data_IF_696819260526
#
_entry.id   IF_696819260526
#
_cell.length_a   1.000
_cell.length_b   1.000
_cell.length_c   1.000
_cell.angle_alpha   90.00
_cell.angle_beta   90.00
_cell.angle_gamma   90.00
#
_symmetry.space_group_name_H-M   'P 1'
#
loop_
_entity.id
_entity.type
_entity.pdbx_description
1 polymer ?
#
# COMPACT_ATOMS: atom_id res chain seq x y z
N UNK A 1 -23.70 -53.81 -25.20
CA UNK A 1 -24.43 -52.61 -25.35
C UNK A 1 -23.60 -51.47 -25.19
N UNK A 2 -23.44 -50.36 -26.51
CA UNK A 2 -22.75 -49.15 -26.11
C UNK A 2 -24.06 -48.25 -25.74
N UNK A 3 -24.20 -47.65 -24.91
CA UNK A 3 -25.15 -46.81 -24.35
C UNK A 3 -24.48 -45.29 -24.48
N UNK A 4 -24.85 -44.65 -25.40
CA UNK A 4 -23.96 -43.31 -25.14
C UNK A 4 -24.51 -42.41 -24.29
N UNK A 5 -25.50 -42.42 -24.42
CA UNK A 5 -26.52 -41.71 -23.02
C UNK A 5 -25.74 -41.47 -22.05
N UNK A 6 -25.69 -42.79 -21.09
CA UNK A 6 -24.73 -42.98 -20.12
C UNK A 6 -23.75 -42.32 -19.71
N UNK A 7 -22.69 -42.14 -21.21
CA UNK A 7 -21.75 -42.02 -21.59
C UNK A 7 -21.29 -40.37 -20.98
N UNK A 8 -22.40 -39.97 -22.11
CA UNK A 8 -22.40 -38.36 -21.68
C UNK A 8 -22.70 -38.02 -21.17
N UNK A 9 -23.81 -38.13 -19.89
CA UNK A 9 -24.24 -37.84 -18.53
C UNK A 9 -22.55 -38.21 -17.46
N UNK A 10 -22.29 -38.99 -17.72
CA UNK A 10 -21.21 -39.10 -16.91
C UNK A 10 -19.66 -38.09 -17.13
N UNK A 11 -19.61 -38.10 -18.44
CA UNK A 11 -18.40 -37.20 -18.57
C UNK A 11 -18.95 -35.53 -18.36
N UNK A 12 -20.47 -35.15 -18.67
CA UNK A 12 -20.40 -33.90 -18.16
C UNK A 12 -20.89 -33.72 -16.73
N UNK A 13 -20.74 -34.69 -15.67
CA UNK A 13 -20.74 -34.44 -14.27
C UNK A 13 -19.12 -34.48 -13.47
N UNK A 14 -18.36 -35.13 -14.00
CA UNK A 14 -17.12 -35.37 -14.28
C UNK A 14 -16.62 -33.90 -14.07
N UNK A 15 -16.66 -33.73 -15.70
CA UNK A 15 -15.95 -32.31 -16.27
C UNK A 15 -16.95 -31.13 -15.71
N UNK A 16 -18.02 -31.15 -14.81
CA UNK A 16 -18.20 -29.78 -13.92
C UNK A 16 -17.88 -30.09 -12.79
N UNK A 17 -17.56 -31.01 -12.17
CA UNK A 17 -17.16 -31.25 -10.72
C UNK A 17 -15.49 -30.69 -11.12
N UNK A 18 -14.99 -30.90 -11.91
CA UNK A 18 -13.41 -30.95 -12.00
C UNK A 18 -13.29 -29.66 -12.17
N UNK A 19 -14.27 -28.78 -12.96
CA UNK A 19 -14.46 -27.27 -13.25
C UNK A 19 -14.97 -26.16 -12.39
N UNK A 20 -15.71 -26.89 -11.06
CA UNK A 20 -15.99 -26.37 -9.99
C UNK A 20 -14.79 -25.81 -9.18
N UNK A 21 -14.16 -27.29 -8.84
CA UNK A 21 -13.21 -27.64 -8.01
C UNK A 21 -11.59 -26.53 -8.50
N UNK A 22 -11.67 -26.31 -9.83
CA UNK A 22 -10.38 -26.09 -10.53
C UNK A 22 -10.56 -24.36 -10.15
N UNK A 23 -12.25 -23.49 -10.38
CA UNK A 23 -12.27 -22.26 -10.04
C UNK A 23 -12.32 -22.20 -8.71
N UNK A 24 -12.79 -22.98 -7.67
CA UNK A 24 -12.61 -22.56 -6.35
C UNK A 24 -10.52 -22.52 -5.94
N UNK A 25 -10.40 -23.32 -6.13
CA UNK A 25 -8.69 -23.59 -6.18
C UNK A 25 -7.90 -22.41 -7.34
N UNK A 26 -8.36 -21.69 -8.20
CA UNK A 26 -7.87 -20.38 -9.35
C UNK A 26 -7.95 -19.62 -8.30
N UNK A 27 -9.40 -19.07 -7.33
CA UNK A 27 -9.58 -17.56 -6.86
C UNK A 27 -8.76 -18.08 -5.82
N UNK A 28 -8.24 -18.94 -5.20
CA UNK A 28 -7.80 -19.14 -3.68
C UNK A 28 -6.51 -18.92 -3.92
N UNK A 29 -5.41 -19.54 -5.14
CA UNK A 29 -4.57 -19.30 -5.48
C UNK A 29 -4.31 -17.76 -6.13
N UNK A 30 -5.33 -16.92 -6.86
CA UNK A 30 -5.07 -15.93 -7.15
C UNK A 30 -4.99 -15.21 -5.97
N UNK A 31 -5.45 -14.94 -5.10
CA UNK A 31 -5.05 -14.47 -3.46
C UNK A 31 -4.01 -15.10 -2.85
N UNK A 32 -3.68 -15.96 -3.23
CA UNK A 32 -2.20 -16.57 -2.80
C UNK A 32 -1.28 -16.26 -3.48
N UNK A 33 -1.51 -15.85 -4.82
CA UNK A 33 -0.11 -15.36 -5.88
C UNK A 33 0.90 -14.33 -5.13
N UNK A 34 1.94 -15.06 -5.08
CA UNK A 34 3.24 -14.35 -4.40
C UNK A 34 3.26 -12.63 -4.61
N UNK A 35 2.31 -12.02 -3.80
CA UNK A 35 2.68 -10.59 -3.72
C UNK A 35 4.05 -9.88 -4.60
N UNK A 36 3.93 -9.17 -5.77
CA UNK A 36 4.93 -8.97 -6.26
C UNK A 36 6.29 -7.99 -5.57
N UNK A 37 6.66 -8.43 -4.40
CA UNK A 37 7.71 -8.17 -3.75
C UNK A 37 9.02 -8.81 -4.11
N UNK A 38 10.22 -8.17 -4.33
CA UNK A 38 11.62 -8.79 -4.51
C UNK A 38 11.90 -10.19 -3.60
N UNK A 39 11.29 -9.94 -2.29
CA UNK A 39 12.12 -11.05 -0.99
C UNK A 39 10.75 -11.03 0.06
N UNK A 40 9.34 -12.39 -0.85
CA UNK A 40 8.29 -12.18 -0.01
C UNK A 40 8.72 -13.15 1.51
N UNK A 41 9.63 -13.84 1.75
CA UNK A 41 9.89 -14.68 2.41
C UNK A 41 10.84 -13.97 3.56
N UNK A 42 11.18 -12.44 3.71
CA UNK A 42 11.49 -11.83 4.51
C UNK A 42 11.05 -10.65 5.08
N UNK A 43 9.79 -10.63 4.48
CA UNK A 43 8.28 -9.77 4.81
C UNK A 43 7.97 -10.42 5.89
N UNK A 44 7.59 -10.07 7.04
CA UNK A 44 6.78 -10.25 8.04
C UNK A 44 6.11 -8.60 8.50
N UNK A 45 5.12 -9.37 9.17
CA UNK A 45 3.76 -8.07 9.76
C UNK A 45 3.56 -8.59 11.27
N UNK A 46 4.49 -6.84 11.85
CA UNK A 46 4.45 -7.30 12.87
C UNK A 46 2.95 -6.40 13.91
N UNK A 47 2.61 -7.05 14.93
CA UNK A 47 1.44 -6.59 15.26
C UNK A 47 1.52 -6.34 16.70
N UNK A 48 0.78 -5.08 17.60
CA UNK A 48 0.81 -5.06 18.92
C UNK A 48 -0.29 -6.57 19.35
N UNK A 49 0.17 -6.64 20.59
CA UNK A 49 -0.96 -7.76 20.96
C UNK A 49 -1.68 -6.50 22.28
N UNK A 50 -3.07 -6.29 22.15
CA UNK A 50 -3.43 -5.17 23.01
C UNK A 50 -5.14 -6.53 23.58
N UNK A 51 -4.76 -7.53 24.76
CA UNK A 51 -6.28 -7.85 25.34
C UNK A 51 -6.22 -8.90 24.90
N UNK A 52 -4.84 -9.62 23.88
CA UNK A 52 -5.08 -11.09 23.48
C UNK A 52 -5.49 -10.58 21.87
N UNK A 53 -5.72 -9.81 21.61
CA UNK A 53 -6.11 -9.44 19.87
C UNK A 53 -4.86 -8.73 19.36
N UNK A 54 -5.00 -8.92 18.28
CA UNK A 54 -3.58 -8.20 17.46
C UNK A 54 -4.51 -6.35 17.18
N UNK A 55 -3.17 -5.69 17.49
CA UNK A 55 -4.18 -4.00 17.25
C UNK A 55 -2.73 -3.71 16.59
N UNK A 56 -3.45 -2.39 16.51
CA UNK A 56 -2.29 -1.65 15.21
C UNK A 56 -1.40 -1.25 16.53
N UNK A 57 0.07 -0.91 15.97
CA UNK A 57 1.34 -0.69 16.71
C UNK A 57 0.90 0.79 16.99
N UNK A 58 1.09 1.63 17.75
CA UNK A 58 1.46 2.58 18.59
C UNK A 58 2.63 3.52 17.94
N UNK A 59 2.73 4.58 17.66
CA UNK A 59 3.86 5.47 17.40
C UNK A 59 5.30 5.67 18.04
N UNK A 60 5.08 5.55 19.07
CA UNK A 60 5.97 5.42 20.41
C UNK A 60 6.00 3.73 20.53
N UNK A 61 5.75 2.66 20.30
CA UNK A 61 6.46 1.12 20.12
C UNK A 61 6.94 1.08 18.53
N UNK A 62 6.49 2.04 17.74
CA UNK A 62 7.53 1.61 16.52
C UNK A 62 8.45 1.90 16.59
N UNK A 63 8.87 3.55 17.51
CA UNK A 63 10.28 3.93 17.22
C UNK A 63 10.88 3.02 18.41
N UNK A 64 10.54 2.16 19.45
CA UNK A 64 11.07 1.44 20.41
C UNK A 64 11.88 0.38 19.46
N UNK A 65 10.62 -0.73 18.56
CA UNK A 65 11.18 -1.64 17.70
C UNK A 65 12.49 -1.17 16.74
N UNK A 66 12.06 0.11 16.10
CA UNK A 66 13.14 0.78 15.35
C UNK A 66 14.30 0.33 15.94
N UNK A 67 15.02 1.16 17.43
CA UNK A 67 16.06 1.17 17.50
C UNK A 67 16.21 0.18 18.39
N UNK A 68 15.38 -1.21 19.08
CA UNK A 68 16.29 -1.93 20.09
C UNK A 68 16.06 -3.46 18.74
N UNK A 69 15.58 -3.43 18.15
CA UNK A 69 15.65 -4.72 17.38
C UNK A 69 16.85 -5.36 16.12
N UNK A 70 17.60 -5.64 16.63
CA UNK A 70 18.91 -6.22 15.93
C UNK A 70 18.24 -7.55 14.77
N UNK A 71 17.19 -7.97 15.04
CA UNK A 71 16.59 -9.29 14.38
C UNK A 71 15.68 -9.17 12.81
N UNK A 72 15.51 -8.05 12.59
CA UNK A 72 15.53 -6.86 11.09
C UNK A 72 16.45 -5.91 10.67
N UNK A 73 16.52 -6.36 9.24
CA UNK A 73 17.14 -5.43 7.82
C UNK A 73 16.74 -3.82 8.16
N UNK A 74 14.96 -3.77 8.41
CA UNK A 74 14.69 -2.74 8.53
C UNK A 74 12.96 -2.92 8.93
N UNK A 75 12.61 -2.02 9.20
CA UNK A 75 11.09 -1.75 9.94
C UNK A 75 10.81 -0.65 9.65
N UNK A 76 9.59 -0.87 8.52
CA UNK A 76 8.64 0.09 7.95
C UNK A 76 7.77 -0.31 8.53
N UNK A 77 6.38 1.28 9.19
CA UNK A 77 5.10 1.01 9.23
C UNK A 77 4.46 2.40 8.51
N UNK A 78 2.72 1.55 8.59
CA UNK A 78 1.96 1.79 7.40
C UNK A 78 0.75 2.36 7.94
N UNK A 79 0.18 3.28 7.74
CA UNK A 79 -1.63 3.26 7.91
C UNK A 79 -2.26 3.49 6.86
N UNK A 80 -3.46 3.08 7.13
CA UNK A 80 -4.43 3.33 5.43
C UNK A 80 -4.99 4.60 6.28
N UNK A 81 -5.04 5.38 4.67
CA UNK A 81 -6.35 6.66 5.76
C UNK A 81 -6.87 7.01 3.95
N UNK A 82 -7.54 8.18 4.40
CA UNK A 82 -7.96 8.91 2.67
C UNK A 82 -7.18 10.45 2.94
N UNK A 83 -7.38 11.42 1.64
CA UNK A 83 -6.74 12.49 1.63
C UNK A 83 -7.34 13.02 0.74
N UNK A 84 -7.59 14.47 1.04
CA UNK A 84 -8.15 15.06 0.06
C UNK A 84 -6.99 16.03 -0.77
N UNK A 85 -7.03 15.68 -1.90
CA UNK A 85 -6.03 16.27 -2.67
C UNK A 85 -6.93 17.73 -3.68
N UNK A 86 -6.63 18.57 -4.18
CA UNK A 86 -6.81 20.04 -4.69
C UNK A 86 -7.18 21.03 -4.23
N UNK A 87 -7.42 21.95 -4.54
CA UNK A 87 -7.90 23.13 -3.91
C UNK A 87 -9.31 23.00 -3.70
N UNK A 88 -9.61 24.13 -2.92
CA UNK A 88 -11.25 24.25 -2.64
C UNK A 88 -12.62 23.97 -3.47
N UNK A 89 -12.61 24.59 -4.61
CA UNK A 89 -13.02 24.61 -5.77
C UNK A 89 -12.97 23.09 -6.49
N UNK A 90 -12.27 22.24 -6.30
CA UNK A 90 -12.67 20.70 -7.15
C UNK A 90 -11.43 20.19 -5.88
N UNK A 91 -12.04 19.27 -4.50
CA UNK A 91 -11.83 18.85 -3.61
C UNK A 91 -11.59 17.20 -4.14
N UNK A 92 -10.64 16.29 -4.29
CA UNK A 92 -11.06 14.86 -4.51
C UNK A 92 -10.34 14.09 -4.02
N UNK A 93 -11.46 13.12 -3.04
CA UNK A 93 -10.87 12.34 -1.67
C UNK A 93 -9.82 11.03 -2.60
N UNK A 94 -9.36 10.66 -2.13
CA UNK A 94 -8.39 9.29 -2.44
C UNK A 94 -7.95 8.88 -1.51
N UNK A 95 -8.11 7.37 -1.79
CA UNK A 95 -7.21 6.43 -0.50
C UNK A 95 -5.73 6.87 -0.82
N UNK A 96 -5.22 6.38 0.34
CA UNK A 96 -3.51 6.90 0.33
C UNK A 96 -3.09 5.83 1.48
N UNK A 97 -1.93 6.05 1.90
CA UNK A 97 -1.32 5.88 3.22
C UNK A 97 -0.22 6.21 4.04
N UNK A 98 -0.54 6.45 5.08
CA UNK A 98 1.27 7.22 5.73
C UNK A 98 2.06 6.26 5.68
N UNK A 99 3.18 6.38 5.23
CA UNK A 99 3.99 5.09 5.16
C UNK A 99 6.06 5.89 5.94
N UNK A 100 6.42 5.05 6.82
CA UNK A 100 7.60 5.55 6.44
C UNK A 100 8.73 5.86 5.76
N UNK A 101 10.11 6.28 5.96
CA UNK A 101 11.20 6.68 5.01
C UNK A 101 11.64 4.79 4.87
N UNK A 102 11.87 4.73 3.08
CA UNK A 102 12.28 3.19 2.97
C UNK A 102 11.25 2.45 3.06
N UNK A 103 10.42 2.64 3.04
CA UNK A 103 9.10 1.54 3.26
C UNK A 103 8.83 1.16 1.42
N UNK A 104 8.99 1.92 0.46
CA UNK A 104 8.71 1.49 -0.80
C UNK A 104 9.95 0.83 -1.23
N UNK A 105 11.29 1.44 -0.54
CA UNK A 105 12.49 0.37 -0.94
C UNK A 105 12.45 -0.88 -0.44
N UNK A 106 11.92 -1.10 0.92
CA UNK A 106 11.59 -2.56 1.74
C UNK A 106 11.04 -3.45 0.55
N UNK A 107 9.61 -2.49 0.00
CA UNK A 107 9.08 -3.34 -0.93
C UNK A 107 9.42 -3.35 -2.40
N UNK A 108 10.30 -3.10 -2.53
CA UNK A 108 10.92 -3.10 -3.57
C UNK A 108 10.17 -2.52 -5.01
N UNK A 109 9.73 -1.57 -4.49
CA UNK A 109 8.63 -0.96 -5.69
C UNK A 109 10.02 0.09 -6.34
N UNK A 110 9.97 -0.01 -7.71
CA UNK A 110 10.72 1.06 -8.07
C UNK A 110 10.04 2.18 -8.34
N UNK A 111 10.48 3.96 -8.18
CA UNK A 111 9.55 4.21 -8.25
C UNK A 111 10.05 4.92 -9.96
N UNK A 112 8.89 5.30 -10.94
CA UNK A 112 9.07 6.01 -12.13
C UNK A 112 10.09 6.97 -12.70
N UNK A 113 9.54 8.08 -11.74
CA UNK A 113 10.42 9.51 -11.83
C UNK A 113 10.23 10.17 -10.34
N UNK A 114 11.47 10.25 -9.87
CA UNK A 114 11.62 10.75 -8.26
C UNK A 114 12.68 9.66 -7.50
N UNK A 115 12.45 10.13 -6.26
CA UNK A 115 13.15 9.19 -5.59
C UNK A 115 11.80 8.89 -3.97
N UNK A 116 12.27 7.75 -3.08
CA UNK A 116 11.59 7.75 -2.02
C UNK A 116 11.91 8.82 -1.27
N UNK A 117 11.17 8.75 -0.25
CA UNK A 117 11.35 9.84 1.16
C UNK A 117 13.00 9.69 1.65
N UNK A 118 13.39 10.57 2.02
CA UNK A 118 14.46 10.57 2.53
C UNK A 118 14.28 10.31 4.27
N UNK A 119 15.40 9.90 4.86
CA UNK A 119 15.21 9.92 6.55
C UNK A 119 14.69 10.82 7.22
N UNK A 120 15.07 12.30 6.78
CA UNK A 120 14.88 13.71 7.43
C UNK A 120 13.46 14.03 7.43
N UNK A 121 13.14 13.56 6.83
CA UNK A 121 11.08 14.00 6.01
C UNK A 121 10.94 13.00 6.94
N UNK A 122 10.94 12.08 7.54
CA UNK A 122 10.14 11.28 8.36
C UNK A 122 10.31 12.08 9.84
N UNK A 123 10.95 12.96 10.14
CA UNK A 123 10.57 14.00 11.15
C UNK A 123 9.72 14.92 11.41
N UNK A 124 9.14 14.93 12.46
CA UNK A 124 8.46 15.90 12.92
C UNK A 124 8.38 17.33 12.13
N UNK A 125 7.64 17.98 10.99
CA UNK A 125 7.97 19.27 10.76
C UNK A 125 8.23 19.31 8.91
N UNK A 126 8.98 18.29 9.03
CA UNK A 126 9.83 17.90 7.75
C UNK A 126 8.97 16.87 6.61
N UNK A 127 7.53 16.26 7.16
CA UNK A 127 6.75 15.59 6.86
C UNK A 127 5.78 15.87 5.57
N UNK A 128 6.29 17.53 4.71
CA UNK A 128 5.04 17.87 3.94
C UNK A 128 5.59 17.24 2.46
N UNK A 129 6.16 16.02 2.31
CA UNK A 129 6.17 15.26 1.35
C UNK A 129 5.32 14.17 0.64
N UNK A 130 4.58 14.06 -0.28
CA UNK A 130 3.91 12.86 -1.15
C UNK A 130 4.67 12.00 -2.11
N UNK A 131 4.42 11.11 -2.08
CA UNK A 131 4.75 10.10 -3.80
C UNK A 131 3.19 9.66 -4.08
N UNK A 132 3.13 10.56 -5.19
CA UNK A 132 1.96 10.31 -5.89
C UNK A 132 1.44 8.87 -6.60
N UNK A 133 0.58 8.13 -6.83
CA UNK A 133 0.40 7.21 -7.29
C UNK A 133 -0.05 7.76 -9.32
N UNK A 134 0.30 6.39 -10.36
CA UNK A 134 -0.03 7.18 -11.24
C UNK A 134 -1.35 7.26 -11.52
N UNK A 135 -2.11 6.80 -11.06
CA UNK A 135 -3.92 6.90 -11.61
C UNK A 135 -4.29 8.10 -11.15
N UNK A 136 -3.22 8.66 -9.35
CA UNK A 136 -3.62 10.05 -9.45
C UNK A 136 -2.97 10.84 -10.26
N UNK A 137 -1.56 10.79 -10.60
CA UNK A 137 -1.00 11.61 -11.54
C UNK A 137 -1.40 11.59 -13.15
N UNK A 138 -2.16 10.81 -13.44
CA UNK A 138 -2.87 10.74 -14.67
C UNK A 138 -4.03 10.97 -14.78
N UNK A 139 -4.79 11.19 -13.72
CA UNK A 139 -6.33 11.80 -13.52
C UNK A 139 -6.41 13.57 -13.30
N UNK A 140 -5.24 13.32 -12.20
CA UNK A 140 -5.71 14.70 -11.91
C UNK A 140 -4.85 16.13 -12.34
N UNK A 141 -3.67 15.30 -12.64
CA UNK A 141 -2.66 16.36 -13.31
C UNK A 141 -2.07 16.22 -14.41
N UNK A 142 -2.99 15.29 -15.37
CA UNK A 142 -2.91 15.27 -16.59
C UNK A 142 -1.32 15.08 -17.19
N UNK A 143 -1.09 13.53 -16.27
CA UNK A 143 0.78 12.97 -16.91
C UNK A 143 1.71 14.34 -16.57
N UNK A 144 1.39 15.45 -16.38
CA UNK A 144 2.38 16.64 -15.82
C UNK A 144 3.24 16.57 -15.50
N UNK A 145 4.52 16.33 -15.65
CA UNK A 145 5.39 15.76 -15.19
C UNK A 145 6.47 17.43 -14.52
N UNK A 146 6.09 18.32 -14.56
CA UNK A 146 6.47 20.11 -13.56
C UNK A 146 5.60 19.45 -12.26
N UNK A 147 5.00 18.55 -11.99
CA UNK A 147 4.87 18.13 -10.66
C UNK A 147 5.64 18.04 -9.98
N UNK A 148 6.72 17.34 -9.96
CA UNK A 148 7.50 17.13 -9.63
C UNK A 148 8.50 18.09 -8.89
N UNK A 149 8.38 17.96 -7.31
CA UNK A 149 8.99 19.50 -6.70
C UNK A 149 7.83 20.68 -6.53
N UNK A 150 6.99 20.42 -7.33
CA UNK A 150 5.46 21.25 -6.77
C UNK A 150 5.03 21.36 -5.52
N UNK A 151 4.86 22.14 -5.08
CA UNK A 151 3.23 22.41 -3.57
C UNK A 151 2.42 21.30 -4.07
N UNK A 152 1.62 20.92 -3.58
CA UNK A 152 0.29 20.25 -3.66
C UNK A 152 -0.62 20.48 -2.77
N UNK A 153 -1.84 21.12 -2.51
CA UNK A 153 -2.63 20.77 -1.40
C UNK A 153 -3.17 19.48 -1.14
N UNK A 154 -3.02 19.20 0.23
CA UNK A 154 -3.14 17.66 0.89
C UNK A 154 -4.15 18.07 2.00
N UNK A 155 -5.49 17.91 2.61
CA UNK A 155 -6.41 17.85 3.58
C UNK A 155 -6.17 19.48 3.57
N UNK A 156 -5.86 20.46 2.82
CA UNK A 156 -5.55 21.85 3.17
C UNK A 156 -4.44 22.38 3.46
N UNK A 157 -3.01 21.54 3.96
CA UNK A 157 -1.89 21.80 3.94
C UNK A 157 -1.06 21.42 3.00
N UNK A 158 -0.48 22.68 2.52
CA UNK A 158 0.94 22.23 1.37
C UNK A 158 1.53 21.33 1.67
N UNK A 159 1.85 20.50 0.59
CA UNK A 159 2.72 19.23 0.50
C UNK A 159 3.73 19.10 -1.10
N UNK A 160 5.37 18.86 -0.79
CA UNK A 160 6.18 18.56 -2.30
C UNK A 160 5.79 17.49 -2.86
N UNK A 161 5.51 17.23 -4.07
CA UNK A 161 5.84 15.82 -4.36
C UNK A 161 7.01 15.72 -4.70
N UNK A 162 7.38 14.37 -3.88
CA UNK A 162 8.67 14.18 -4.39
C UNK A 162 8.64 12.93 -5.60
N UNK A 163 7.79 12.26 -5.96
CA UNK A 163 7.72 11.02 -6.44
C UNK A 163 6.89 10.54 -7.76
N UNK A 164 7.24 9.84 -8.65
CA UNK A 164 5.51 9.17 -9.18
C UNK A 164 6.06 7.32 -8.90
N UNK A 165 4.64 6.21 -8.49
CA UNK A 165 4.65 5.15 -8.66
C UNK A 165 4.78 4.80 -9.81
N UNK A 166 5.28 3.06 -10.56
CA UNK A 166 4.44 2.65 -11.68
C UNK A 166 3.02 2.69 -11.62
N UNK A 167 2.42 2.30 -12.93
CA UNK A 167 1.17 2.00 -13.23
C UNK A 167 0.81 0.71 -12.43
N UNK A 168 -0.14 0.12 -11.63
CA UNK A 168 -0.75 -1.03 -10.97
C UNK A 168 -0.16 -0.98 -9.48
N UNK A 169 0.16 0.27 -8.61
CA UNK A 169 0.35 0.31 -7.46
C UNK A 169 -0.90 1.78 -7.51
N UNK A 170 -1.86 1.17 -6.59
CA UNK A 170 -3.10 2.61 -6.03
C UNK A 170 -3.09 3.24 -5.23
N UNK A 171 -1.80 3.07 -4.18
CA UNK A 171 -1.57 4.27 -2.97
C UNK A 171 -1.29 5.27 -3.43
N UNK A 172 -1.90 6.40 -2.82
CA UNK A 172 -0.98 7.86 -2.73
C UNK A 172 -0.10 7.74 -1.67
N UNK A 173 1.08 8.21 -1.50
CA UNK A 173 1.31 7.47 0.18
C UNK A 173 2.05 8.98 0.42
N UNK A 174 1.28 9.27 1.75
CA UNK A 174 2.03 10.70 2.17
C UNK A 174 2.82 10.17 3.10
N UNK A 175 4.16 10.92 3.13
CA UNK A 175 4.82 10.54 4.56
C UNK A 175 4.31 11.95 5.67
N UNK A 176 4.11 10.94 7.31
CA UNK A 176 3.53 11.47 8.32
C UNK A 176 4.00 10.79 9.25
N UNK A 177 5.32 11.13 9.46
CA UNK A 177 5.91 10.48 10.83
C UNK A 177 5.84 11.67 11.62
N UNK A 178 4.76 12.58 12.27
CA UNK A 178 4.74 13.06 13.13
C UNK A 178 3.35 13.56 13.52
N UNK A 179 3.32 14.28 14.95
CA UNK A 179 2.07 13.99 15.87
C UNK A 179 0.88 13.80 15.62
N UNK A 180 0.52 13.81 13.94
CA UNK A 180 -1.22 13.51 13.04
C UNK A 180 -1.02 12.27 13.37
N UNK A 181 -0.08 11.35 13.22
CA UNK A 181 -0.07 9.70 13.35
C UNK A 181 -0.53 9.66 14.78
N UNK A 182 0.34 10.38 15.97
CA UNK A 182 -0.18 9.78 17.16
C UNK A 182 -2.20 10.15 17.51
N UNK A 183 -2.20 11.68 16.86
CA UNK A 183 -3.18 12.32 17.56
C UNK A 183 -4.72 11.55 16.13
N UNK A 184 -4.36 11.03 15.32
CA UNK A 184 -5.25 9.86 14.53
C UNK A 184 -5.60 8.49 15.64
N UNK A 185 -4.96 7.70 16.11
CA UNK A 185 -5.06 6.67 16.47
C UNK A 185 -5.54 6.86 17.78
N UNK A 186 -5.60 7.94 18.42
CA UNK A 186 -6.63 8.40 19.83
C UNK A 186 -7.63 8.50 20.14
N UNK A 187 -8.35 8.43 18.96
CA UNK A 187 -9.84 8.33 18.59
C UNK A 187 -11.02 7.15 18.53
#
# INVERSE_FOLDING_TARGET
>A
MKNPGFTVTAVLTIALGIGATTAIFSVVYAVFEPMPYPKPDQLVMVWTTASGNRNSVLAGDYLDWKQRSSSFQGIGAWSGGSFNVGSSDRPEQVAGSLRTPGFFTMEGLPMMWGRDFLPEEGQPGRDHVVILSHRLWSRHFAEDRTILGREIRMNGEPTQSSAFCRPGYTIASILNCGYRWCSNQNR
#
